data_IF_269301446233
#
_entry.id   IF_269301446233
#
_cell.length_a   1.000
_cell.length_b   1.000
_cell.length_c   1.000
_cell.angle_alpha   90.00
_cell.angle_beta   90.00
_cell.angle_gamma   90.00
#
_symmetry.space_group_name_H-M   'P 1'
#
loop_
_entity.id
_entity.type
_entity.pdbx_description
1 polymer ?
#
# COMPACT_ATOMS: atom_id res chain seq x y z
N UNK A 1 -23.90 12.64 11.02
CA UNK A 1 -22.79 12.84 11.67
C UNK A 1 -22.74 13.42 12.78
N UNK A 2 -22.01 13.36 13.86
CA UNK A 2 -22.18 14.56 15.18
C UNK A 2 -21.02 15.48 15.11
N UNK A 3 -21.38 16.92 14.87
CA UNK A 3 -20.48 17.63 15.04
C UNK A 3 -19.55 18.07 16.30
N UNK A 4 -19.65 17.21 17.35
CA UNK A 4 -18.71 18.02 18.56
C UNK A 4 -17.25 16.56 17.78
N UNK A 5 -17.38 15.23 17.32
CA UNK A 5 -16.29 15.29 16.60
C UNK A 5 -15.37 15.48 16.43
N UNK A 6 -15.40 16.85 15.32
CA UNK A 6 -14.81 17.54 14.31
C UNK A 6 -14.23 18.56 15.16
N UNK A 7 -12.62 18.68 15.34
CA UNK A 7 -12.55 20.22 15.94
C UNK A 7 -12.19 21.44 15.17
N UNK A 8 -11.42 22.38 15.25
CA UNK A 8 -11.21 23.51 14.28
C UNK A 8 -10.53 23.24 13.50
N UNK A 9 -9.35 22.57 13.92
CA UNK A 9 -8.08 22.23 13.16
C UNK A 9 -9.16 21.06 11.77
N UNK A 10 -9.99 20.47 11.25
CA UNK A 10 -9.99 19.77 10.29
C UNK A 10 -9.82 20.20 9.28
N UNK A 11 -9.66 19.31 8.46
CA UNK A 11 -9.57 19.85 7.14
C UNK A 11 -11.00 19.96 6.43
N UNK A 12 -11.49 20.83 6.32
CA UNK A 12 -12.78 21.05 6.05
C UNK A 12 -14.38 21.12 6.95
N UNK A 13 -15.00 22.05 6.58
CA UNK A 13 -15.95 22.64 6.75
C UNK A 13 -17.43 21.67 7.28
N UNK A 14 -18.28 22.00 8.56
CA UNK A 14 -19.50 21.53 8.74
C UNK A 14 -20.45 22.22 8.42
N UNK A 15 -21.20 21.50 7.20
CA UNK A 15 -22.67 22.27 7.00
C UNK A 15 -23.88 21.93 7.02
N UNK A 16 -24.50 21.90 6.67
CA UNK A 16 -26.25 21.62 6.96
C UNK A 16 -26.83 21.77 6.01
N UNK A 17 -27.19 20.14 5.10
CA UNK A 17 -28.09 19.92 4.15
C UNK A 17 -29.24 20.50 4.59
N UNK A 18 -30.00 20.51 2.94
CA UNK A 18 -31.33 20.65 3.15
C UNK A 18 -31.97 19.94 4.01
N UNK A 19 -31.54 18.85 4.34
CA UNK A 19 -32.53 18.09 5.25
C UNK A 19 -32.54 18.24 6.65
N UNK A 20 -31.45 19.48 6.65
CA UNK A 20 -31.05 19.40 8.19
C UNK A 20 -30.06 18.49 8.52
N UNK A 21 -29.44 17.65 8.03
CA UNK A 21 -28.39 16.81 8.39
C UNK A 21 -27.08 17.46 8.40
N UNK A 22 -26.21 17.38 9.23
CA UNK A 22 -24.55 17.67 9.05
C UNK A 22 -23.99 16.86 7.98
N UNK A 23 -23.14 17.90 7.38
CA UNK A 23 -22.05 17.14 6.03
C UNK A 23 -20.69 18.00 6.79
N UNK A 24 -19.38 16.64 6.52
CA UNK A 24 -18.56 17.57 6.51
C UNK A 24 -17.92 17.58 5.12
N UNK A 25 -17.40 18.88 4.89
CA UNK A 25 -17.03 19.07 3.30
C UNK A 25 -15.53 19.20 3.15
N UNK A 26 -14.86 18.42 2.95
CA UNK A 26 -13.03 18.66 3.00
C UNK A 26 -12.81 20.00 2.03
N UNK A 27 -11.86 20.85 2.59
CA UNK A 27 -11.03 21.91 1.48
C UNK A 27 -10.48 20.49 0.73
N UNK A 28 -10.46 21.76 -0.50
CA UNK A 28 -9.73 21.71 -1.96
C UNK A 28 -8.47 21.26 -1.84
N UNK A 29 -7.79 20.07 -2.89
CA UNK A 29 -6.66 19.20 -2.70
C UNK A 29 -6.21 20.38 -3.78
N UNK A 30 -4.85 20.49 -3.23
CA UNK A 30 -3.76 19.88 -2.32
C UNK A 30 -4.01 20.73 -1.62
N UNK A 31 -3.73 20.34 -0.31
CA UNK A 31 -3.87 20.87 1.20
C UNK A 31 -3.06 22.19 1.28
N UNK A 32 -2.93 23.46 1.61
CA UNK A 32 -1.60 23.90 2.18
C UNK A 32 -1.16 24.00 3.33
N UNK A 33 -0.04 23.23 3.84
CA UNK A 33 0.55 22.60 4.90
C UNK A 33 1.71 23.22 5.33
N UNK A 34 2.08 23.87 6.88
CA UNK A 34 3.59 24.22 6.81
C UNK A 34 4.49 22.80 7.02
N UNK A 35 5.44 22.65 7.04
CA UNK A 35 6.24 21.23 6.95
C UNK A 35 7.14 21.95 8.11
N UNK A 36 6.55 21.73 9.40
CA UNK A 36 7.32 22.10 10.69
C UNK A 36 8.51 21.25 10.65
N UNK A 37 9.39 21.35 11.84
CA UNK A 37 10.82 21.33 11.88
C UNK A 37 11.09 20.09 12.07
N UNK A 38 9.90 19.25 12.84
CA UNK A 38 9.61 18.09 13.30
C UNK A 38 9.53 16.95 12.70
N UNK A 39 8.72 17.42 11.24
CA UNK A 39 8.15 16.78 9.71
C UNK A 39 9.81 16.16 8.73
N UNK A 40 10.14 17.49 8.94
CA UNK A 40 11.97 17.64 8.42
C UNK A 40 12.45 16.49 8.77
N UNK A 41 12.86 16.60 9.98
CA UNK A 41 13.85 15.79 10.71
C UNK A 41 13.27 13.80 10.80
N UNK A 42 11.78 14.38 10.24
CA UNK A 42 11.19 12.64 10.21
C UNK A 42 11.13 12.55 9.20
N UNK A 43 11.60 13.27 8.04
CA UNK A 43 11.67 12.76 6.49
C UNK A 43 13.79 12.50 6.37
N UNK A 44 13.81 13.27 6.86
CA UNK A 44 15.68 13.54 6.64
C UNK A 44 15.94 11.69 7.17
N UNK A 45 15.25 11.35 8.14
CA UNK A 45 15.73 10.06 8.86
C UNK A 45 15.12 8.59 7.69
N UNK A 46 14.54 9.00 7.57
CA UNK A 46 13.48 8.34 6.43
C UNK A 46 14.49 7.90 5.28
N UNK A 47 14.96 9.18 4.51
CA UNK A 47 15.97 9.06 3.69
C UNK A 47 17.04 8.35 4.02
N UNK A 48 17.68 8.47 5.18
CA UNK A 48 18.95 7.82 5.65
C UNK A 48 18.46 6.30 5.63
N UNK A 49 17.53 5.72 6.27
CA UNK A 49 17.40 5.01 6.22
C UNK A 49 16.95 4.23 5.47
N UNK A 50 16.32 4.37 4.42
CA UNK A 50 16.43 3.95 2.83
C UNK A 50 17.59 3.85 1.96
N UNK A 51 18.46 4.74 2.04
CA UNK A 51 19.79 5.28 1.50
C UNK A 51 20.82 3.95 2.33
N UNK A 52 20.75 3.32 3.93
CA UNK A 52 21.21 2.32 4.09
C UNK A 52 20.87 1.22 3.97
N UNK A 53 19.15 0.81 3.23
CA UNK A 53 18.51 -0.07 2.83
C UNK A 53 19.15 -0.14 1.46
N UNK A 54 19.59 0.71 0.64
CA UNK A 54 19.86 0.33 -1.14
C UNK A 54 21.20 -0.18 -0.80
N UNK A 55 22.07 0.44 -0.07
CA UNK A 55 23.06 0.21 -0.11
C UNK A 55 23.75 -1.65 0.63
N UNK A 56 22.81 -1.70 1.19
CA UNK A 56 22.99 -3.57 1.81
C UNK A 56 22.17 -4.05 0.51
N UNK A 57 21.18 -3.60 0.16
CA UNK A 57 20.15 -4.45 -1.10
C UNK A 57 21.84 -4.87 -2.21
N UNK A 58 22.47 -3.65 -2.36
CA UNK A 58 23.81 -3.78 -3.55
C UNK A 58 24.78 -4.23 -2.98
N UNK A 59 25.30 -5.50 -2.18
CA UNK A 59 26.17 -6.02 -1.38
C UNK A 59 25.15 -7.90 -1.55
N UNK A 60 24.11 -7.51 -1.89
CA UNK A 60 23.33 -8.88 -1.62
C UNK A 60 23.97 -9.98 -2.97
N UNK A 61 23.79 -10.78 -3.31
CA UNK A 61 24.36 -11.70 -4.95
C UNK A 61 23.42 -12.02 -5.11
N UNK A 62 21.59 -12.15 -4.12
CA UNK A 62 20.64 -12.04 -5.21
C UNK A 62 19.70 -11.71 -3.73
N UNK A 63 19.24 -10.91 -4.11
CA UNK A 63 18.29 -9.87 -3.30
C UNK A 63 16.97 -10.39 -3.20
N UNK A 64 16.56 -11.07 -4.40
CA UNK A 64 15.16 -11.46 -4.74
C UNK A 64 15.22 -12.66 -3.41
N UNK A 65 15.90 -13.64 -3.30
CA UNK A 65 15.56 -14.61 -2.52
C UNK A 65 14.83 -13.94 -0.87
N UNK A 66 15.49 -12.68 -0.95
CA UNK A 66 14.93 -11.73 0.54
C UNK A 66 13.48 -11.08 -0.37
N UNK A 67 13.41 -10.47 -0.77
CA UNK A 67 12.23 -9.64 -1.19
C UNK A 67 10.57 -10.78 -1.49
N UNK A 68 11.33 -11.77 -2.14
CA UNK A 68 10.23 -12.94 -2.28
C UNK A 68 9.01 -12.79 -1.35
N UNK A 69 9.65 -13.54 -0.11
CA UNK A 69 8.91 -13.59 1.19
C UNK A 69 8.18 -12.56 0.91
N UNK A 70 8.76 -11.51 1.74
CA UNK A 70 8.30 -10.16 1.94
C UNK A 70 6.83 -9.66 0.83
N UNK A 71 7.01 -9.89 -0.59
CA UNK A 71 6.38 -9.63 -1.32
C UNK A 71 4.94 -10.29 -1.39
N UNK A 72 5.00 -11.92 -1.07
CA UNK A 72 3.62 -12.55 -0.72
C UNK A 72 3.33 -12.35 0.28
N UNK A 73 4.11 -12.16 1.73
CA UNK A 73 3.29 -11.74 2.92
C UNK A 73 2.41 -10.00 2.78
N UNK A 74 3.11 -9.06 2.16
CA UNK A 74 2.27 -8.11 1.93
C UNK A 74 1.27 -8.37 0.83
N UNK A 75 1.05 -9.02 -0.07
CA UNK A 75 0.36 -9.38 -1.17
C UNK A 75 -1.13 -10.41 -0.06
N UNK A 76 -0.38 -10.69 0.60
CA UNK A 76 -1.79 -11.80 2.03
C UNK A 76 -2.63 -10.45 2.83
N UNK A 77 -1.78 -9.70 3.00
CA UNK A 77 -1.85 -8.50 4.49
C UNK A 77 -2.80 -8.06 3.63
N UNK A 78 -2.47 -7.33 2.18
CA UNK A 78 -3.07 -6.42 1.68
C UNK A 78 -4.61 -6.41 1.07
N UNK A 79 -4.37 -7.87 0.59
CA UNK A 79 -5.77 -8.49 -0.01
C UNK A 79 -6.37 -8.78 1.47
N UNK A 80 -5.82 -9.22 2.62
CA UNK A 80 -7.23 -9.19 3.48
C UNK A 80 -8.31 -8.60 4.28
N UNK A 81 -7.08 -6.60 3.70
CA UNK A 81 -8.02 -5.39 3.75
C UNK A 81 -9.31 -5.51 3.34
N UNK A 82 -9.00 -6.03 1.95
CA UNK A 82 -10.47 -6.22 1.50
C UNK A 82 -11.23 -7.44 1.85
N UNK A 83 -11.37 -7.63 2.34
CA UNK A 83 -11.79 -9.21 2.51
C UNK A 83 -11.69 -10.66 2.44
N UNK A 84 -10.51 -10.33 1.28
CA UNK A 84 -10.08 -12.02 1.06
C UNK A 84 -9.41 -12.53 1.98
N UNK A 85 -9.50 -13.67 2.28
CA UNK A 85 -9.09 -14.63 3.41
C UNK A 85 -7.99 -15.96 2.75
N UNK A 86 -6.77 -15.44 2.52
CA UNK A 86 -6.10 -16.50 2.20
C UNK A 86 -4.56 -15.80 3.26
N UNK A 87 -4.04 -17.49 3.05
CA UNK A 87 -2.79 -18.15 3.84
C UNK A 87 -1.30 -17.53 2.92
N UNK A 88 -0.63 -17.58 3.68
CA UNK A 88 0.69 -17.53 2.70
C UNK A 88 1.16 -18.57 2.23
N UNK A 89 0.72 -20.15 3.48
CA UNK A 89 1.13 -21.15 3.03
C UNK A 89 0.64 -21.45 1.20
N UNK A 90 -0.76 -21.48 1.74
CA UNK A 90 -1.91 -21.75 0.67
C UNK A 90 -1.17 -21.06 -0.65
N UNK A 91 -0.56 -20.17 -0.51
CA UNK A 91 -0.53 -19.05 -1.48
C UNK A 91 0.81 -19.83 -2.24
N UNK A 92 1.65 -20.12 -1.65
CA UNK A 92 2.87 -20.39 -1.97
C UNK A 92 2.82 -22.73 -2.44
N UNK A 93 1.89 -23.09 -1.56
CA UNK A 93 1.03 -24.53 -2.27
C UNK A 93 0.71 -24.13 -3.89
N UNK A 94 -0.57 -22.95 -4.10
CA UNK A 94 -0.59 -22.58 -5.47
C UNK A 94 0.42 -22.57 -5.96
N UNK A 95 1.60 -21.45 -6.09
CA UNK A 95 2.48 -21.37 -6.80
C UNK A 95 3.28 -22.92 -7.24
N UNK A 96 3.26 -23.61 -6.34
CA UNK A 96 4.48 -24.58 -7.28
C UNK A 96 3.31 -26.35 -7.54
N UNK A 97 1.88 -25.87 -7.31
CA UNK A 97 0.86 -26.64 -8.22
C UNK A 97 -0.45 -25.96 -8.45
N UNK A 98 -0.13 -24.91 -9.53
CA UNK A 98 -0.95 -24.49 -10.31
C UNK A 98 -2.53 -24.87 -10.99
N UNK A 99 -2.11 -26.54 -10.92
CA UNK A 99 -2.93 -27.56 -11.73
C UNK A 99 -3.93 -27.63 -10.40
N UNK A 100 -3.42 -27.65 -8.96
CA UNK A 100 -4.68 -27.64 -8.30
C UNK A 100 -5.38 -27.29 -8.05
N UNK A 101 -6.83 -27.16 -8.19
CA UNK A 101 -8.22 -26.20 -7.90
C UNK A 101 -7.43 -25.69 -6.37
N UNK A 102 -7.55 -24.61 -6.04
CA UNK A 102 -7.39 -24.15 -4.51
C UNK A 102 -8.90 -24.43 -3.98
N UNK A 103 -8.90 -25.20 -2.50
CA UNK A 103 -9.85 -25.08 -1.69
C UNK A 103 -10.72 -23.90 -1.64
N UNK A 104 -9.56 -22.87 -1.31
CA UNK A 104 -9.83 -21.48 -0.93
C UNK A 104 -9.71 -20.27 -2.26
N UNK A 105 -11.23 -19.76 -2.81
CA UNK A 105 -10.68 -19.34 -3.88
C UNK A 105 -10.00 -18.35 -4.31
N UNK A 106 -10.15 -17.29 -3.15
CA UNK A 106 -9.24 -16.59 -2.61
C UNK A 106 -7.39 -16.41 -2.88
N UNK A 107 -7.09 -17.78 -2.64
CA UNK A 107 -5.69 -17.80 -3.55
C UNK A 107 -4.94 -17.09 -4.48
N UNK A 108 -6.00 -17.64 -5.67
CA UNK A 108 -5.79 -17.11 -6.96
C UNK A 108 -5.59 -15.72 -7.19
N UNK A 109 -6.42 -14.95 -6.10
CA UNK A 109 -6.62 -13.61 -6.47
C UNK A 109 -5.61 -12.84 -6.07
N UNK A 110 -5.05 -13.44 -5.09
CA UNK A 110 -3.85 -13.05 -4.29
C UNK A 110 -2.46 -14.14 -4.73
N UNK A 111 -2.34 -14.72 -5.78
CA UNK A 111 -1.82 -15.00 -6.91
C UNK A 111 -1.34 -14.48 -7.65
N UNK A 112 -2.60 -13.74 -8.07
CA UNK A 112 -2.84 -12.42 -9.31
C UNK A 112 -2.15 -11.12 -8.93
N UNK A 113 -2.21 -10.85 -7.44
CA UNK A 113 -1.73 -9.79 -7.06
C UNK A 113 -0.01 -9.67 -7.07
N UNK A 114 0.43 -10.89 -6.87
CA UNK A 114 1.77 -11.42 -6.58
C UNK A 114 2.39 -11.09 -8.10
N UNK A 115 1.87 -11.64 -8.69
CA UNK A 115 2.28 -11.65 -10.49
C UNK A 115 1.99 -10.31 -10.94
N UNK A 116 0.99 -9.09 -10.63
CA UNK A 116 1.45 -8.23 -11.25
C UNK A 116 1.99 -7.34 -10.47
N UNK A 117 2.44 -7.79 -9.37
CA UNK A 117 3.37 -7.05 -8.34
C UNK A 117 4.83 -7.16 -8.79
N UNK A 118 5.15 -8.27 -9.29
CA UNK A 118 6.40 -9.07 -10.14
C UNK A 118 6.45 -8.15 -11.72
N UNK A 119 5.50 -8.20 -12.04
CA UNK A 119 5.67 -7.35 -13.41
C UNK A 119 5.61 -6.49 -13.64
N UNK A 120 5.40 -5.38 -12.39
CA UNK A 120 4.95 -3.97 -11.62
C UNK A 120 6.55 -3.35 -11.83
N UNK A 121 7.42 -4.37 -10.70
CA UNK A 121 8.87 -3.83 -10.50
C UNK A 121 9.39 -4.61 -11.40
N UNK A 122 9.63 -5.18 -12.40
CA UNK A 122 9.95 -5.24 -13.32
C UNK A 122 10.04 -4.31 -14.56
N UNK A 123 9.37 -3.85 -14.55
CA UNK A 123 8.88 -2.61 -15.72
C UNK A 123 8.99 -1.27 -15.14
N UNK A 124 9.33 -1.37 -14.13
CA UNK A 124 9.86 0.31 -13.57
C UNK A 124 11.60 0.46 -13.86
N UNK A 125 12.05 -0.73 -14.45
CA UNK A 125 13.50 -0.31 -15.25
C UNK A 125 13.01 0.66 -16.63
N UNK A 126 12.17 0.47 -17.24
CA UNK A 126 11.91 1.28 -17.84
C UNK A 126 10.67 2.58 -18.13
N UNK A 127 9.67 2.46 -17.11
CA UNK A 127 8.57 2.87 -17.33
C UNK A 127 8.68 3.68 -15.58
N UNK A 128 8.40 4.96 -15.45
CA UNK A 128 7.80 5.28 -14.57
C UNK A 128 7.14 5.26 -13.05
N UNK A 129 6.59 5.07 -12.01
CA UNK A 129 5.67 4.61 -11.22
C UNK A 129 4.42 6.23 -11.52
N UNK A 130 3.32 5.51 -12.65
CA UNK A 130 2.40 6.31 -13.29
C UNK A 130 1.48 5.50 -14.07
N UNK A 131 0.33 6.16 -14.09
CA UNK A 131 -1.00 5.77 -14.57
C UNK A 131 -0.78 4.68 -15.66
N UNK A 132 0.60 4.43 -16.33
CA UNK A 132 0.80 3.47 -17.54
C UNK A 132 1.50 2.29 -16.83
N UNK A 133 2.00 2.16 -15.86
CA UNK A 133 2.83 1.41 -14.73
C UNK A 133 1.43 0.22 -14.14
N UNK A 134 0.10 0.72 -13.84
CA UNK A 134 -0.77 0.58 -13.37
C UNK A 134 -1.61 0.18 -14.16
#
# INVERSE_FOLDING_TARGET
MDPSEFTDNAPGELVKTIEGLWAFVPHPLPPTFDIGPTTVSRLSAADFALGQLRGIGQTLPNAQLLITPFLRREAVLSSRIEGTIASVDQLVLFEVEPSRDPENPDVGEVANYVSAMKSGLARLETLPVSLRLI
#
